data_IF_758776268281
#
_entry.id   IF_758776268281
#
_cell.length_a   1.000
_cell.length_b   1.000
_cell.length_c   1.000
_cell.angle_alpha   90.00
_cell.angle_beta   90.00
_cell.angle_gamma   90.00
#
_symmetry.space_group_name_H-M   'P 1'
#
loop_
_entity.id
_entity.type
_entity.pdbx_description
1 polymer ?
#
# COMPACT_ATOMS: atom_id res chain seq x y z
N UNK A 1 11.99 20.43 -26.96
CA UNK A 1 11.04 20.30 -28.31
C UNK A 1 10.48 21.47 -28.71
N UNK A 2 11.11 21.99 -30.00
CA UNK A 2 10.41 22.93 -30.28
C UNK A 2 8.99 22.55 -31.34
N UNK A 3 7.92 22.97 -30.06
CA UNK A 3 6.73 22.98 -30.67
C UNK A 3 6.08 23.85 -31.62
N UNK A 4 4.66 23.75 -32.17
CA UNK A 4 4.23 25.10 -32.65
C UNK A 4 3.26 25.69 -32.02
N UNK A 5 3.72 27.20 -32.35
CA UNK A 5 3.02 28.12 -31.18
C UNK A 5 1.83 27.90 -30.72
N UNK A 6 1.14 28.22 -30.13
CA UNK A 6 -0.31 27.85 -29.40
C UNK A 6 -0.55 28.84 -30.41
N UNK A 7 -2.18 28.72 -30.88
CA UNK A 7 -3.04 28.95 -32.10
C UNK A 7 -4.04 28.80 -31.80
N UNK A 8 -5.42 29.49 -32.89
CA UNK A 8 -6.40 29.21 -33.09
C UNK A 8 -6.92 29.22 -34.18
N UNK A 9 -7.68 27.82 -35.18
CA UNK A 9 -8.04 27.99 -36.39
C UNK A 9 -9.60 27.42 -36.22
N UNK A 10 -10.32 28.22 -37.19
CA UNK A 10 -11.59 27.78 -37.58
C UNK A 10 -11.68 27.45 -38.63
N UNK A 11 -12.61 26.53 -39.02
CA UNK A 11 -12.97 26.25 -40.57
C UNK A 11 -14.64 26.42 -40.21
N UNK A 12 -15.20 27.20 -41.20
CA UNK A 12 -16.70 27.26 -41.40
C UNK A 12 -17.35 26.98 -43.09
N UNK A 13 -17.84 26.26 -43.03
CA UNK A 13 -18.77 25.85 -44.31
C UNK A 13 -20.09 25.59 -44.38
N UNK A 14 -20.33 26.90 -43.56
CA UNK A 14 -22.24 26.97 -43.27
C UNK A 14 -22.22 26.10 -42.30
N UNK A 15 -23.18 25.23 -42.38
CA UNK A 15 -23.72 24.29 -41.10
C UNK A 15 -22.88 22.87 -40.42
N UNK A 16 -21.50 23.48 -41.74
CA UNK A 16 -20.26 22.25 -40.47
C UNK A 16 -19.19 23.17 -40.52
N UNK A 17 -18.61 23.32 -39.12
CA UNK A 17 -17.45 24.09 -38.75
C UNK A 17 -16.73 23.56 -37.46
N UNK A 18 -15.60 23.83 -37.38
CA UNK A 18 -15.07 23.48 -35.92
C UNK A 18 -13.73 24.23 -36.11
N UNK A 19 -13.82 24.89 -34.53
CA UNK A 19 -12.75 25.86 -34.00
C UNK A 19 -11.79 24.81 -32.95
N UNK A 20 -10.29 24.79 -33.81
CA UNK A 20 -9.67 24.37 -33.19
C UNK A 20 -8.24 25.23 -31.85
N UNK A 21 -7.99 24.55 -31.24
CA UNK A 21 -6.86 25.34 -30.29
C UNK A 21 -5.73 24.66 -30.01
N UNK A 22 -4.93 25.04 -30.84
CA UNK A 22 -3.37 23.93 -30.47
C UNK A 22 -3.08 24.65 -29.18
N UNK A 23 -2.01 23.76 -28.01
CA UNK A 23 -2.33 23.85 -27.04
C UNK A 23 -0.47 23.68 -27.11
N UNK A 24 0.46 24.28 -26.97
CA UNK A 24 1.72 23.75 -26.59
C UNK A 24 2.30 23.71 -25.37
N UNK A 25 2.70 22.27 -25.03
CA UNK A 25 3.21 21.90 -23.69
C UNK A 25 4.15 22.66 -23.05
N UNK A 26 5.18 22.41 -24.08
CA UNK A 26 6.53 23.18 -23.93
C UNK A 26 6.56 24.55 -23.25
N UNK A 27 5.37 25.60 -23.48
CA UNK A 27 5.48 26.69 -22.81
C UNK A 27 4.70 27.04 -21.76
N UNK A 28 4.00 25.76 -20.87
CA UNK A 28 4.04 25.78 -19.53
C UNK A 28 4.80 25.32 -19.21
N UNK A 29 4.88 25.85 -17.39
CA UNK A 29 6.38 25.72 -16.34
C UNK A 29 6.46 24.47 -15.75
N UNK A 30 6.90 23.48 -16.34
CA UNK A 30 6.81 22.16 -15.59
C UNK A 30 7.19 22.30 -13.95
N UNK A 31 8.20 22.80 -14.04
CA UNK A 31 8.92 22.73 -12.32
C UNK A 31 7.87 23.62 -11.49
N UNK A 32 7.27 24.66 -12.02
CA UNK A 32 5.92 25.11 -11.15
C UNK A 32 4.66 24.23 -10.98
N UNK A 33 4.39 23.91 -12.07
CA UNK A 33 3.26 22.48 -12.04
C UNK A 33 3.66 21.21 -11.10
N UNK A 34 5.05 20.45 -11.11
CA UNK A 34 5.27 19.62 -10.40
C UNK A 34 5.02 19.93 -8.77
N UNK A 35 5.54 21.25 -8.48
CA UNK A 35 5.45 21.82 -6.74
C UNK A 35 4.13 22.01 -6.71
N UNK A 36 3.46 22.46 -7.64
CA UNK A 36 1.90 23.03 -7.23
C UNK A 36 0.84 21.16 -6.89
N UNK A 37 1.61 20.21 -7.42
CA UNK A 37 0.86 19.41 -7.43
C UNK A 37 1.50 18.28 -6.50
N UNK A 38 2.83 18.53 -6.33
CA UNK A 38 3.27 17.97 -4.56
C UNK A 38 2.42 18.43 -3.25
N UNK A 39 2.45 19.66 -3.43
CA UNK A 39 1.92 20.23 -2.42
C UNK A 39 -0.07 20.56 -2.16
N UNK A 40 -0.43 19.93 -3.13
CA UNK A 40 -1.94 19.24 -3.28
C UNK A 40 -2.10 18.00 -3.12
N UNK A 41 -1.49 17.03 -3.56
CA UNK A 41 -1.48 16.02 -2.99
C UNK A 41 -1.00 15.93 -1.01
N UNK A 42 -0.16 16.34 -0.87
CA UNK A 42 0.02 16.59 0.54
C UNK A 42 -1.12 16.88 1.44
N UNK A 43 -1.39 17.85 0.98
CA UNK A 43 -2.76 18.58 1.78
C UNK A 43 -3.53 17.63 1.36
N UNK A 44 -3.85 16.97 0.32
CA UNK A 44 -5.17 15.62 0.16
C UNK A 44 -6.43 16.71 -0.34
N UNK A 45 -5.76 18.00 -1.80
CA UNK A 45 -6.70 18.45 -2.07
C UNK A 45 -7.15 18.20 -3.36
N UNK A 46 -7.78 17.92 -4.38
CA UNK A 46 -8.11 17.62 -5.60
C UNK A 46 -7.72 17.81 -6.88
N UNK A 47 -6.93 16.96 -7.63
CA UNK A 47 -6.43 17.76 -8.60
C UNK A 47 -6.56 17.02 -9.92
N UNK A 48 -6.34 18.15 -10.79
CA UNK A 48 -6.28 17.81 -12.30
C UNK A 48 -5.16 16.63 -12.44
N UNK A 49 -6.17 15.01 -13.18
CA UNK A 49 -5.08 14.02 -13.83
C UNK A 49 -4.56 14.41 -15.12
N UNK A 50 -4.87 15.60 -15.94
CA UNK A 50 -4.46 15.65 -17.35
C UNK A 50 -3.37 16.37 -16.55
N UNK A 51 -3.02 17.62 -15.85
CA UNK A 51 -1.66 18.23 -15.20
C UNK A 51 -0.58 17.27 -15.22
N UNK A 52 -0.86 16.19 -14.35
CA UNK A 52 -0.21 15.58 -13.84
C UNK A 52 0.41 14.34 -15.10
N UNK A 53 -0.37 13.42 -16.26
CA UNK A 53 -0.02 13.10 -17.35
C UNK A 53 0.31 14.00 -18.34
N UNK A 54 0.48 15.29 -18.48
CA UNK A 54 0.99 16.39 -18.97
C UNK A 54 2.32 16.88 -18.59
N UNK A 55 2.77 16.70 -17.32
CA UNK A 55 3.59 17.09 -16.98
C UNK A 55 5.47 16.95 -17.74
N UNK A 56 5.94 15.56 -17.98
CA UNK A 56 6.59 15.19 -18.72
C UNK A 56 6.67 16.33 -20.30
N UNK A 57 5.77 16.57 -20.45
CA UNK A 57 5.85 17.48 -22.07
C UNK A 57 6.47 18.77 -21.93
N UNK A 58 6.04 18.84 -20.07
CA UNK A 58 5.99 20.45 -20.07
C UNK A 58 7.71 21.04 -20.19
N UNK A 59 7.92 22.80 -19.96
CA UNK A 59 9.06 22.99 -19.76
C UNK A 59 9.62 22.63 -18.46
N UNK A 60 10.64 21.93 -18.53
CA UNK A 60 11.71 21.44 -17.31
C UNK A 60 12.91 21.91 -17.23
N UNK A 61 14.16 22.13 -16.10
CA UNK A 61 15.44 21.81 -16.56
C UNK A 61 16.04 20.38 -16.49
N UNK A 62 14.94 19.16 -15.99
CA UNK A 62 14.83 17.41 -16.24
C UNK A 62 14.66 17.64 -17.38
N UNK A 63 15.40 16.02 -17.06
CA UNK A 63 15.09 15.18 -18.40
C UNK A 63 13.81 14.82 -18.51
N UNK A 64 12.89 14.07 -19.60
CA UNK A 64 11.55 13.78 -20.04
C UNK A 64 11.63 12.58 -19.14
N UNK A 65 12.76 11.52 -19.18
CA UNK A 65 12.65 10.12 -18.43
C UNK A 65 12.41 10.39 -17.06
N UNK A 66 13.09 11.54 -15.98
CA UNK A 66 12.96 11.98 -14.91
C UNK A 66 11.49 12.55 -14.55
N UNK A 67 10.90 13.58 -15.00
CA UNK A 67 9.94 13.89 -14.57
C UNK A 67 8.62 12.74 -15.12
N UNK A 68 8.86 11.48 -16.03
CA UNK A 68 7.76 10.70 -16.09
C UNK A 68 8.07 9.84 -14.59
N UNK A 69 8.99 9.54 -14.28
CA UNK A 69 9.33 8.89 -12.75
C UNK A 69 9.01 9.79 -11.63
N UNK A 70 9.06 10.95 -11.80
CA UNK A 70 8.05 11.82 -10.89
C UNK A 70 6.85 11.75 -11.00
N UNK A 71 6.16 11.73 -12.17
CA UNK A 71 4.85 11.76 -12.29
C UNK A 71 4.11 10.37 -11.52
N UNK A 72 5.33 9.33 -12.04
CA UNK A 72 5.09 7.93 -11.51
C UNK A 72 4.81 8.15 -9.86
N UNK A 73 5.56 8.71 -9.72
CA UNK A 73 5.71 8.66 -8.00
C UNK A 73 4.61 9.50 -7.11
N UNK A 74 4.17 10.44 -7.99
CA UNK A 74 3.05 11.31 -7.19
C UNK A 74 1.81 10.56 -7.89
N UNK A 75 1.52 9.85 -8.78
CA UNK A 75 0.39 8.71 -8.95
C UNK A 75 0.62 7.59 -7.82
N UNK A 76 1.25 6.99 -7.37
CA UNK A 76 1.20 6.56 -6.18
C UNK A 76 1.25 6.70 -4.75
N UNK A 77 1.14 8.11 -4.52
CA UNK A 77 0.46 8.81 -3.42
C UNK A 77 -1.06 9.17 -3.22
N UNK A 78 -1.60 9.11 -4.63
CA UNK A 78 -2.66 9.44 -4.84
C UNK A 78 -4.17 8.48 -4.00
N UNK A 79 -5.14 8.78 -2.99
CA UNK A 79 -5.72 7.99 -2.87
C UNK A 79 -6.80 7.67 -3.75
N UNK A 80 -6.75 7.26 -5.17
CA UNK A 80 -7.75 6.75 -5.89
C UNK A 80 -7.82 5.46 -6.25
N UNK A 81 -8.56 4.59 -7.28
CA UNK A 81 -8.91 3.49 -7.44
C UNK A 81 -7.79 3.04 -8.50
N UNK A 82 -7.43 2.12 -8.53
CA UNK A 82 -6.45 1.30 -8.74
C UNK A 82 -6.44 1.11 -10.60
N UNK A 83 -7.36 1.19 -10.77
CA UNK A 83 -7.27 1.20 -12.02
C UNK A 83 -7.17 2.83 -12.88
N UNK A 84 -7.33 3.76 -12.54
CA UNK A 84 -7.46 4.83 -13.30
C UNK A 84 -6.24 5.30 -12.80
N UNK A 85 -5.09 5.05 -11.45
CA UNK A 85 -3.88 5.05 -11.51
C UNK A 85 -3.28 4.31 -12.72
N UNK A 86 -3.53 2.79 -12.87
CA UNK A 86 -2.88 1.99 -13.97
C UNK A 86 -3.20 3.24 -15.52
N UNK A 87 -4.28 3.77 -15.20
CA UNK A 87 -4.30 4.59 -16.88
C UNK A 87 -3.67 6.05 -16.88
N UNK A 88 -3.46 6.26 -15.90
CA UNK A 88 -2.74 7.59 -15.38
C UNK A 88 -1.10 7.37 -15.79
N UNK A 89 -0.46 6.07 -15.02
CA UNK A 89 1.06 5.72 -15.91
C UNK A 89 0.96 5.61 -17.52
N UNK A 90 -0.29 4.54 -18.03
CA UNK A 90 -0.17 3.87 -18.45
C UNK A 90 -0.06 5.44 -19.95
N UNK A 91 -1.23 6.79 -19.94
CA UNK A 91 -1.03 7.34 -20.66
C UNK A 91 0.06 8.09 -20.57
N UNK A 92 0.98 8.17 -19.29
CA UNK A 92 2.41 9.54 -19.18
C UNK A 92 2.94 8.46 -20.01
N UNK A 93 3.15 7.07 -19.99
CA UNK A 93 4.27 6.36 -20.94
C UNK A 93 3.54 6.72 -22.71
N UNK A 94 2.98 6.16 -23.23
CA UNK A 94 2.39 6.54 -24.58
C UNK A 94 2.34 7.65 -24.60
N UNK A 95 2.34 9.19 -23.85
CA UNK A 95 2.14 10.23 -24.14
C UNK A 95 3.92 10.83 -24.75
N UNK A 96 5.11 9.71 -23.58
CA UNK A 96 5.94 10.51 -23.15
C UNK A 96 7.38 9.45 -24.73
N UNK A 97 6.51 8.31 -24.88
CA UNK A 97 7.12 7.32 -25.43
C UNK A 97 8.61 7.77 -26.27
N UNK A 98 7.89 8.35 -27.75
CA UNK A 98 8.64 9.13 -28.90
C UNK A 98 9.67 10.27 -28.58
N UNK A 99 9.94 10.29 -26.96
CA UNK A 99 11.08 11.37 -26.09
C UNK A 99 11.90 9.98 -25.37
N UNK A 100 11.35 8.92 -25.05
CA UNK A 100 11.50 7.82 -24.47
C UNK A 100 12.92 6.88 -24.89
N UNK A 101 13.83 6.25 -24.50
CA UNK A 101 14.78 5.36 -25.42
C UNK A 101 14.45 3.89 -24.71
N UNK A 102 14.61 3.07 -25.56
CA UNK A 102 14.09 1.56 -25.16
C UNK A 102 14.60 1.49 -23.92
N UNK A 103 15.86 2.02 -23.34
CA UNK A 103 16.29 1.95 -22.38
C UNK A 103 15.70 2.47 -20.66
N UNK A 104 15.68 3.49 -21.17
CA UNK A 104 14.90 4.73 -19.99
C UNK A 104 12.84 4.32 -19.85
N UNK A 105 12.23 3.42 -21.13
CA UNK A 105 10.93 2.73 -21.04
C UNK A 105 11.01 1.82 -20.12
N UNK A 106 12.59 0.34 -20.32
CA UNK A 106 12.55 -0.31 -19.32
C UNK A 106 13.39 -0.39 -18.05
N UNK A 107 13.94 0.39 -17.76
CA UNK A 107 14.32 1.11 -16.58
C UNK A 107 13.00 1.18 -15.60
N UNK A 108 12.05 2.57 -16.14
CA UNK A 108 11.31 3.16 -15.34
C UNK A 108 10.11 1.94 -15.12
N UNK A 109 9.87 1.16 -16.13
CA UNK A 109 8.81 -0.03 -16.25
C UNK A 109 9.33 -1.20 -15.20
N UNK A 110 10.43 -1.32 -14.71
CA UNK A 110 10.82 -2.33 -13.75
C UNK A 110 10.74 -1.62 -12.19
N UNK A 111 11.54 -0.81 -12.52
CA UNK A 111 11.09 0.40 -10.72
C UNK A 111 9.79 -0.03 -10.52
N UNK A 112 8.99 0.74 -11.41
CA UNK A 112 7.35 0.64 -11.31
C UNK A 112 6.81 -0.84 -10.46
N UNK A 113 7.36 -1.48 -11.52
CA UNK A 113 6.79 -3.04 -10.87
C UNK A 113 7.15 -3.33 -9.39
N UNK A 114 8.61 -3.08 -9.67
CA UNK A 114 8.75 -3.20 -8.13
C UNK A 114 8.54 -2.71 -6.86
N UNK A 115 8.07 -1.68 -7.14
CA UNK A 115 7.41 -0.83 -5.98
C UNK A 115 6.39 -1.64 -5.89
N UNK A 116 5.46 -1.93 -6.61
CA UNK A 116 4.07 -2.54 -6.73
C UNK A 116 4.06 -3.90 -5.89
N UNK A 117 5.10 -4.77 -6.29
CA UNK A 117 5.64 -5.78 -5.44
C UNK A 117 5.77 -5.34 -4.12
N UNK A 118 6.65 -4.71 -3.68
CA UNK A 118 7.04 -4.44 -2.21
C UNK A 118 5.72 -3.52 -1.78
N UNK A 119 4.62 -2.81 -2.32
CA UNK A 119 3.34 -2.27 -1.37
C UNK A 119 2.53 -4.09 -1.36
N UNK A 120 2.91 -4.65 -2.12
CA UNK A 120 1.79 -6.06 -2.09
C UNK A 120 2.62 -6.74 -0.59
N UNK A 121 3.88 -7.07 -0.61
CA UNK A 121 4.37 -7.98 0.14
C UNK A 121 4.29 -7.26 1.46
N UNK A 122 4.34 -6.18 1.90
CA UNK A 122 3.86 -4.94 3.07
C UNK A 122 2.40 -5.31 3.48
N UNK A 123 1.56 -5.12 2.64
CA UNK A 123 0.28 -5.68 2.82
C UNK A 123 -0.02 -7.00 3.24
N UNK A 124 0.55 -7.82 2.50
CA UNK A 124 0.67 -9.38 3.00
C UNK A 124 1.23 -9.59 3.99
N UNK A 125 2.48 -8.81 4.56
CA UNK A 125 3.26 -8.95 6.02
C UNK A 125 2.02 -8.42 6.84
N UNK A 126 1.56 -7.17 7.01
CA UNK A 126 0.23 -6.55 7.53
C UNK A 126 -0.71 -7.55 7.89
N UNK A 127 -1.23 -7.97 7.04
CA UNK A 127 -2.57 -9.34 6.87
C UNK A 127 -1.58 -10.69 8.16
N UNK A 128 -1.04 -10.85 7.67
CA UNK A 128 -0.38 -12.19 8.41
C UNK A 128 0.00 -12.07 9.60
N UNK A 129 0.79 -10.46 10.10
CA UNK A 129 0.84 -10.06 11.66
C UNK A 129 -0.09 -9.93 12.28
N UNK A 130 -1.06 -9.66 11.72
CA UNK A 130 -2.25 -9.21 12.36
C UNK A 130 -3.19 -10.72 12.99
N UNK A 131 -3.06 -12.15 11.70
CA UNK A 131 -3.41 -13.08 11.88
C UNK A 131 -2.67 -13.67 13.12
N UNK A 132 -1.65 -13.65 13.15
CA UNK A 132 -0.30 -14.47 13.63
C UNK A 132 -0.79 -13.87 15.28
N UNK A 133 -0.74 -12.21 15.72
CA UNK A 133 -1.34 -11.57 17.07
C UNK A 133 -2.09 -11.99 17.31
N UNK A 134 -3.18 -12.54 16.65
CA UNK A 134 -4.25 -12.80 17.33
C UNK A 134 -4.58 -13.96 17.65
N UNK A 135 -3.91 -15.18 17.05
CA UNK A 135 -3.36 -16.35 17.60
C UNK A 135 -2.37 -16.20 19.16
N UNK A 136 -1.70 -15.82 19.08
CA UNK A 136 -0.48 -15.12 19.89
C UNK A 136 -1.51 -14.77 21.39
N UNK A 137 -2.29 -13.79 20.70
CA UNK A 137 -2.83 -12.95 21.89
C UNK A 137 -4.39 -14.02 22.69
N UNK A 138 -4.64 -14.94 21.77
CA UNK A 138 -5.14 -15.80 22.14
C UNK A 138 -4.85 -17.28 23.34
N UNK A 139 -3.92 -16.99 22.63
CA UNK A 139 -2.79 -17.91 23.78
C UNK A 139 -2.20 -17.78 24.86
N UNK A 140 -1.72 -16.50 24.65
CA UNK A 140 -1.72 -15.90 26.21
C UNK A 140 -3.06 -15.53 27.08
N UNK A 141 -3.91 -14.79 26.35
CA UNK A 141 -5.25 -14.67 27.43
C UNK A 141 -5.51 -15.93 27.85
N UNK A 142 -6.12 -17.44 27.20
CA UNK A 142 -5.85 -18.33 27.48
C UNK A 142 -5.36 -19.45 28.89
N UNK A 143 -3.69 -18.85 28.58
CA UNK A 143 -2.98 -19.67 29.72
C UNK A 143 -3.09 -18.69 30.92
N UNK A 144 -2.89 -17.45 30.85
CA UNK A 144 -3.54 -16.21 32.05
C UNK A 144 -4.63 -16.65 32.75
N UNK A 145 -5.45 -16.50 31.75
CA UNK A 145 -7.25 -17.67 32.60
C UNK A 145 -6.88 -19.01 33.56
N UNK A 146 -6.25 -19.42 32.29
CA UNK A 146 -6.02 -20.81 33.40
C UNK A 146 -5.20 -20.81 34.56
N UNK A 147 -4.09 -19.92 34.54
CA UNK A 147 -3.35 -20.26 35.69
C UNK A 147 -4.41 -19.36 36.87
N UNK A 148 -4.57 -18.16 36.78
CA UNK A 148 -5.88 -17.77 37.44
C UNK A 148 -7.00 -18.87 38.23
N UNK A 149 -7.32 -19.64 37.53
CA UNK A 149 -8.00 -20.53 37.87
C UNK A 149 -7.56 -21.71 38.68
N UNK A 150 -6.57 -21.96 38.65
CA UNK A 150 -5.47 -22.78 39.19
C UNK A 150 -4.87 -22.14 40.40
N UNK A 151 -4.98 -20.77 40.48
CA UNK A 151 -4.44 -20.22 41.93
C UNK A 151 -5.31 -20.30 42.98
N UNK A 152 -6.76 -19.94 42.26
CA UNK A 152 -7.78 -19.83 42.79
C UNK A 152 -8.40 -20.93 43.42
N UNK A 153 -8.13 -22.50 42.99
CA UNK A 153 -9.29 -23.84 43.55
C UNK A 153 -7.78 -24.68 43.99
N UNK A 154 -6.41 -24.31 44.06
CA UNK A 154 -5.16 -25.00 44.35
C UNK A 154 -4.31 -23.96 45.16
N UNK A 155 -4.30 -22.53 45.19
CA UNK A 155 -3.38 -21.93 45.92
C UNK A 155 -1.82 -21.71 44.74
N UNK A 156 -0.72 -21.62 45.60
CA UNK A 156 0.17 -21.08 45.32
C UNK A 156 0.42 -22.19 43.80
N UNK A 157 0.54 -21.42 42.50
CA UNK A 157 1.61 -22.18 41.27
C UNK A 157 2.77 -22.47 41.76
N UNK A 158 3.40 -23.52 41.29
CA UNK A 158 4.79 -24.02 41.24
C UNK A 158 4.90 -23.79 39.80
N UNK A 159 6.21 -23.25 39.66
CA UNK A 159 6.81 -23.12 38.42
C UNK A 159 6.92 -24.31 37.31
N UNK A 160 6.83 -25.76 37.17
CA UNK A 160 6.34 -26.89 36.66
C UNK A 160 5.02 -26.72 35.91
N UNK A 161 3.84 -26.24 36.52
CA UNK A 161 2.75 -26.04 36.08
C UNK A 161 3.07 -24.75 35.23
N UNK A 162 3.68 -23.83 35.59
CA UNK A 162 3.64 -22.48 34.95
C UNK A 162 4.20 -22.69 33.73
N UNK A 163 5.31 -23.19 33.82
CA UNK A 163 6.53 -23.87 31.98
C UNK A 163 5.41 -24.47 31.37
N UNK A 164 5.03 -25.53 31.82
CA UNK A 164 3.71 -26.57 30.73
C UNK A 164 2.69 -25.59 30.50
N UNK A 165 1.98 -24.73 31.02
CA UNK A 165 1.02 -23.97 30.34
C UNK A 165 0.94 -22.93 29.57
N UNK A 166 2.15 -22.25 29.95
CA UNK A 166 3.35 -21.46 28.45
C UNK A 166 3.48 -22.33 27.02
N UNK A 167 4.10 -23.60 27.37
CA UNK A 167 4.40 -24.35 26.57
C UNK A 167 3.35 -25.30 25.85
N UNK A 168 2.57 -25.19 26.69
CA UNK A 168 0.86 -25.84 26.01
C UNK A 168 0.56 -25.89 24.63
N UNK A 169 0.21 -26.12 23.67
CA UNK A 169 -0.89 -26.32 22.89
C UNK A 169 -1.88 -25.63 23.17
N UNK A 170 -2.65 -24.39 22.55
CA UNK A 170 -4.12 -23.49 22.86
C UNK A 170 -5.32 -24.39 23.06
N UNK A 171 -5.12 -25.49 22.07
CA UNK A 171 -6.40 -26.35 22.70
C UNK A 171 -6.44 -27.54 23.83
N UNK A 172 -4.96 -27.36 24.43
CA UNK A 172 -4.69 -28.52 25.86
C UNK A 172 -5.27 -27.83 26.33
N UNK A 173 -5.15 -26.22 26.59
CA UNK A 173 -5.34 -25.04 27.40
C UNK A 173 -6.67 -24.87 27.56
N UNK A 174 -7.05 -25.03 26.47
CA UNK A 174 -8.94 -24.53 26.42
C UNK A 174 -9.31 -25.84 27.02
N UNK A 175 -9.33 -26.93 26.69
CA UNK A 175 -9.64 -28.43 27.48
C UNK A 175 -9.32 -28.16 28.94
N UNK A 176 -8.81 -28.00 29.70
CA UNK A 176 -8.20 -27.95 30.90
C UNK A 176 -8.92 -26.88 31.73
N UNK A 177 -8.91 -25.39 30.63
CA UNK A 177 -9.88 -24.57 31.12
C UNK A 177 -11.33 -25.09 31.54
N UNK A 178 -12.12 -26.05 30.85
CA UNK A 178 -12.73 -26.58 31.07
C UNK A 178 -13.08 -27.81 32.38
N UNK A 179 -12.40 -28.43 32.29
CA UNK A 179 -12.12 -29.70 33.03
C UNK A 179 -11.29 -29.20 34.44
N UNK A 180 -10.92 -28.23 34.59
CA UNK A 180 -10.38 -27.53 36.11
C UNK A 180 -11.58 -27.84 37.01
N UNK A 181 -12.53 -27.32 36.48
CA UNK A 181 -13.33 -27.19 37.84
C UNK A 181 -13.76 -28.73 37.86
N UNK A 182 -14.24 -30.03 38.07
CA UNK A 182 -13.86 -31.43 38.02
C UNK A 182 -12.95 -31.74 38.66
N UNK A 183 -11.42 -31.56 38.38
CA UNK A 183 -10.10 -31.54 38.60
C UNK A 183 -9.85 -31.76 40.03
N UNK A 184 -9.38 -32.59 41.14
CA UNK A 184 -9.58 -32.79 42.22
C UNK A 184 -7.91 -32.75 42.66
N UNK A 185 -7.13 -32.82 42.12
CA UNK A 185 -5.86 -32.62 42.61
C UNK A 185 -4.22 -32.08 41.30
N UNK A 186 -3.29 -31.89 42.25
CA UNK A 186 -2.20 -30.81 40.83
C UNK A 186 -1.22 -31.88 40.47
N UNK A 187 -1.59 -33.13 41.14
CA UNK A 187 -1.04 -34.31 40.21
C UNK A 187 -1.66 -34.18 38.51
N UNK A 188 -3.17 -34.91 38.48
CA UNK A 188 -4.09 -34.89 37.22
C UNK A 188 -3.88 -33.64 36.19
N UNK A 189 -3.63 -32.28 37.21
CA UNK A 189 -3.42 -31.07 35.89
C UNK A 189 -2.00 -31.82 35.22
N UNK A 190 -0.68 -32.39 36.00
CA UNK A 190 0.26 -31.98 35.34
C UNK A 190 0.23 -33.48 34.54
N UNK A 191 -0.64 -34.39 34.40
CA UNK A 191 -0.60 -35.48 33.45
C UNK A 191 -1.57 -34.85 32.67
N UNK A 192 -2.25 -34.24 32.80
CA UNK A 192 -2.77 -33.70 31.22
C UNK A 192 -2.29 -32.83 30.83
N UNK A 193 -1.46 -31.96 31.31
CA UNK A 193 -0.56 -31.28 30.51
C UNK A 193 0.77 -31.74 30.04
N UNK A 194 0.87 -32.83 30.05
CA UNK A 194 2.19 -33.71 29.97
C UNK A 194 1.50 -34.84 28.23
N UNK A 195 0.64 -35.25 28.22
CA UNK A 195 -0.17 -35.74 27.83
C UNK A 195 -0.73 -35.36 26.50
#
# INVERSE_FOLDING_TARGET
IKGYPAAKAGFNCGSLGYNTTVVNMSDKDGKEKLRELKEKIEKREEINYLDLIFLPLMKSDQKIAELVKDTIELEGKLEIDQNLKDNIVALTFVLSDKFLTEAEISEIWRDYKMVKILKYAEEQGKKKGKEEGKIEGKQEEASLILMRQIKAKFGKLDNEIINLINDGELSKIEDLSEKIVTTNSKEELIDFLKH
#
